data_IF_259167719903
#
_entry.id   IF_259167719903
#
_cell.length_a   1.000
_cell.length_b   1.000
_cell.length_c   1.000
_cell.angle_alpha   90.00
_cell.angle_beta   90.00
_cell.angle_gamma   90.00
#
_symmetry.space_group_name_H-M   'P 1'
#
loop_
_entity.id
_entity.type
_entity.pdbx_description
1 polymer ?
#
# COMPACT_ATOMS: atom_id res chain seq x y z
N UNK A 1 14.38 6.47 -16.71
CA UNK A 1 13.14 7.00 -16.95
C UNK A 1 12.50 6.97 -18.68
N UNK A 2 11.33 6.14 -19.35
CA UNK A 2 10.96 6.41 -21.03
C UNK A 2 10.46 8.10 -20.76
N UNK A 3 10.27 8.35 -21.78
CA UNK A 3 9.13 9.81 -21.84
C UNK A 3 7.88 9.63 -21.76
N UNK A 4 7.60 8.30 -22.29
CA UNK A 4 6.20 7.89 -22.18
C UNK A 4 5.48 7.49 -20.74
N UNK A 5 6.15 7.38 -19.91
CA UNK A 5 6.04 6.88 -18.42
C UNK A 5 6.26 8.29 -17.33
N UNK A 6 7.08 9.22 -17.95
CA UNK A 6 6.52 10.74 -17.71
C UNK A 6 5.41 11.27 -17.86
N UNK A 7 5.11 10.82 -19.18
CA UNK A 7 3.79 11.36 -19.58
C UNK A 7 2.52 10.71 -18.52
N UNK A 8 2.53 9.79 -18.67
CA UNK A 8 1.40 9.05 -17.78
C UNK A 8 1.46 9.24 -16.77
N UNK A 9 2.44 9.22 -15.50
CA UNK A 9 3.07 9.84 -14.22
C UNK A 9 2.46 11.25 -14.33
N UNK A 10 2.59 12.26 -15.07
CA UNK A 10 1.98 13.47 -15.21
C UNK A 10 0.52 13.81 -15.12
N UNK A 11 -0.46 12.35 -16.06
CA UNK A 11 -1.38 12.58 -16.34
C UNK A 11 -1.91 12.05 -15.14
N UNK A 12 -1.83 11.16 -14.48
CA UNK A 12 -2.05 10.20 -13.29
C UNK A 12 -2.24 11.09 -12.34
N UNK A 13 -0.64 12.11 -11.98
CA UNK A 13 -1.26 13.54 -10.93
C UNK A 13 -2.10 14.25 -11.47
N UNK A 14 -2.06 14.79 -12.89
CA UNK A 14 -3.55 15.52 -13.04
C UNK A 14 -4.84 15.50 -12.94
N UNK A 15 -5.03 14.11 -13.23
CA UNK A 15 -5.92 13.74 -12.55
C UNK A 15 -6.14 13.45 -11.19
N UNK A 16 -5.53 13.31 -9.89
CA UNK A 16 -5.69 12.97 -9.05
C UNK A 16 -5.99 14.93 -8.33
N UNK A 17 -4.82 15.42 -8.82
CA UNK A 17 -5.04 16.68 -8.36
C UNK A 17 -6.85 17.12 -8.71
N UNK A 18 -7.19 17.23 -10.06
CA UNK A 18 -8.56 17.45 -10.49
C UNK A 18 -9.43 17.23 -9.70
N UNK A 19 -9.27 15.56 -8.94
CA UNK A 19 -10.32 15.12 -8.09
C UNK A 19 -10.17 15.66 -6.98
N UNK A 20 -9.06 15.94 -6.56
CA UNK A 20 -8.89 16.55 -4.61
C UNK A 20 -9.60 17.65 -4.90
N UNK A 21 -9.21 18.66 -6.35
CA UNK A 21 -9.77 20.14 -6.33
C UNK A 21 -11.15 20.12 -6.43
N UNK A 22 -12.38 18.89 -7.17
CA UNK A 22 -13.27 18.79 -7.05
C UNK A 22 -14.27 18.64 -5.84
N UNK A 23 -13.56 17.78 -5.54
CA UNK A 23 -13.69 16.99 -3.39
C UNK A 23 -13.58 18.40 -2.58
N UNK A 24 -12.53 19.13 -2.97
CA UNK A 24 -12.54 20.17 -2.40
C UNK A 24 -14.13 21.23 -2.75
N UNK A 25 -14.20 21.15 -3.80
CA UNK A 25 -15.20 22.70 -4.09
C UNK A 25 -16.39 21.79 -3.57
N UNK A 26 -17.24 20.68 -3.99
CA UNK A 26 -18.19 19.59 -3.75
C UNK A 26 -17.98 20.06 -2.00
N UNK A 27 -17.16 19.74 -1.09
CA UNK A 27 -16.73 20.10 0.06
C UNK A 27 -17.41 21.45 0.66
N UNK A 28 -17.18 22.38 -0.40
CA UNK A 28 -17.44 23.58 0.10
C UNK A 28 -15.84 24.27 0.80
N UNK A 29 -15.48 24.81 -0.79
CA UNK A 29 -13.88 24.66 -0.86
C UNK A 29 -13.09 25.95 0.03
N UNK A 30 -13.92 26.89 0.41
CA UNK A 30 -13.52 28.17 1.25
C UNK A 30 -13.69 27.98 2.83
N UNK A 31 -14.91 27.13 3.13
CA UNK A 31 -14.81 26.33 4.33
C UNK A 31 -14.05 24.76 4.63
N UNK A 32 -12.76 24.77 3.57
CA UNK A 32 -12.47 23.20 3.47
C UNK A 32 -10.97 24.07 4.36
N UNK A 33 -10.37 25.22 3.09
CA UNK A 33 -9.47 25.63 3.35
C UNK A 33 -9.54 26.20 4.33
N UNK A 34 -10.14 27.17 5.58
CA UNK A 34 -10.76 27.94 6.19
C UNK A 34 -10.06 26.47 7.90
N UNK A 35 -11.11 25.58 7.80
CA UNK A 35 -10.84 24.46 8.45
C UNK A 35 -9.81 23.86 8.39
N UNK A 36 -8.65 23.72 7.24
CA UNK A 36 -7.39 23.59 7.16
C UNK A 36 -6.22 25.01 7.70
N UNK A 37 -6.58 26.09 8.02
CA UNK A 37 -5.96 27.24 8.47
C UNK A 37 -5.83 27.46 9.56
N UNK A 38 -7.04 26.74 10.45
CA UNK A 38 -7.89 26.51 11.55
C UNK A 38 -6.99 25.29 12.70
N UNK A 39 -6.41 24.56 11.70
CA UNK A 39 -5.85 22.96 12.25
C UNK A 39 -4.81 23.59 13.22
N UNK A 40 -5.12 22.80 14.45
CA UNK A 40 -4.16 22.96 15.11
C UNK A 40 -2.50 22.37 15.26
N UNK A 41 -1.81 23.00 15.01
CA UNK A 41 -0.51 22.51 14.54
C UNK A 41 0.02 21.75 15.19
N UNK A 42 0.14 21.62 16.47
CA UNK A 42 0.62 20.64 17.25
C UNK A 42 -0.37 19.38 17.31
N UNK A 43 -1.06 19.11 16.84
CA UNK A 43 -2.20 18.18 16.32
C UNK A 43 -1.62 17.93 15.11
N UNK A 44 -1.43 18.36 14.17
CA UNK A 44 -0.55 18.03 12.97
C UNK A 44 0.98 17.89 12.65
N UNK A 45 1.86 18.29 14.00
CA UNK A 45 2.86 17.69 14.03
C UNK A 45 2.97 16.05 14.65
N UNK A 46 2.11 16.23 15.42
CA UNK A 46 1.44 14.09 15.71
C UNK A 46 1.05 13.66 14.49
N UNK A 47 0.34 13.97 13.53
CA UNK A 47 -0.24 13.29 12.50
C UNK A 47 1.18 13.11 11.54
N UNK A 48 1.85 13.51 11.64
CA UNK A 48 3.12 13.57 10.62
C UNK A 48 3.77 12.68 11.73
N UNK A 49 4.26 12.62 12.85
CA UNK A 49 4.96 11.46 13.35
C UNK A 49 3.91 10.15 13.29
N UNK A 50 2.84 9.96 12.87
CA UNK A 50 1.64 9.22 12.96
C UNK A 50 2.67 8.73 11.57
N UNK A 51 2.34 9.31 10.13
CA UNK A 51 2.81 8.87 9.19
C UNK A 51 4.17 8.25 9.24
N UNK A 52 4.87 8.84 9.74
CA UNK A 52 6.69 8.68 9.83
C UNK A 52 6.71 6.78 10.69
N UNK A 53 5.78 6.84 12.07
CA UNK A 53 6.14 6.05 12.67
C UNK A 53 5.25 4.91 11.33
N UNK A 54 4.12 4.90 11.18
CA UNK A 54 3.78 3.94 10.08
C UNK A 54 4.67 3.61 8.96
N UNK A 55 5.32 4.48 8.39
CA UNK A 55 6.63 4.44 7.53
C UNK A 55 7.98 3.34 7.69
N UNK A 56 8.20 3.41 9.41
CA UNK A 56 9.23 2.91 10.39
C UNK A 56 8.76 0.85 10.60
N UNK A 57 7.60 1.28 11.02
CA UNK A 57 6.61 0.04 11.11
C UNK A 57 6.57 -0.88 10.25
N UNK A 58 6.37 -0.03 8.81
CA UNK A 58 6.37 -1.17 7.52
C UNK A 58 7.37 -1.87 7.27
N UNK A 59 8.73 -0.50 7.40
CA UNK A 59 9.91 -0.91 7.23
C UNK A 59 10.38 -2.57 8.41
N UNK A 60 10.09 -2.69 9.30
CA UNK A 60 10.10 -3.34 10.15
C UNK A 60 9.59 -4.74 9.88
N UNK A 61 8.22 -4.50 9.27
CA UNK A 61 7.55 -5.68 8.63
C UNK A 61 8.37 -6.15 7.66
N UNK A 62 8.97 -5.33 6.64
CA UNK A 62 9.52 -5.92 5.28
C UNK A 62 10.84 -6.29 5.58
N UNK A 63 11.65 -6.23 6.97
CA UNK A 63 12.60 -6.85 7.49
C UNK A 63 12.26 -8.32 7.99
N UNK A 64 11.17 -8.53 8.67
CA UNK A 64 11.18 -9.22 8.90
C UNK A 64 10.48 -10.28 8.10
N UNK A 65 10.14 -9.78 7.16
CA UNK A 65 9.69 -10.79 5.41
C UNK A 65 11.18 -11.20 4.99
N UNK A 66 12.04 -10.54 4.84
CA UNK A 66 13.28 -10.03 3.57
C UNK A 66 14.22 -11.03 5.42
N UNK A 67 14.43 -11.19 6.31
CA UNK A 67 14.91 -12.19 7.09
C UNK A 67 14.78 -13.97 6.70
N UNK A 68 13.53 -13.78 6.57
CA UNK A 68 12.69 -15.08 6.66
C UNK A 68 12.84 -15.57 5.13
N UNK A 69 13.74 -14.92 4.46
CA UNK A 69 14.20 -14.78 3.10
C UNK A 69 15.66 -15.46 3.55
N UNK A 70 16.19 -15.77 4.37
CA UNK A 70 17.90 -15.51 4.64
C UNK A 70 18.77 -14.08 4.31
N UNK A 71 17.98 -13.20 4.05
CA UNK A 71 18.56 -12.12 3.98
C UNK A 71 18.63 -10.83 5.68
N UNK A 72 19.69 -11.18 5.96
CA UNK A 72 19.83 -10.25 7.07
C UNK A 72 20.06 -8.73 6.65
N UNK A 73 18.79 -8.00 6.96
CA UNK A 73 19.18 -6.20 6.66
C UNK A 73 18.89 -5.59 7.77
N UNK A 74 19.84 -4.50 8.35
CA UNK A 74 19.68 -3.58 9.42
C UNK A 74 18.23 -3.20 9.36
N UNK A 75 17.25 -2.47 10.47
CA UNK A 75 16.61 -1.60 10.78
C UNK A 75 16.22 -0.65 9.74
N UNK A 76 17.44 0.00 9.83
CA UNK A 76 17.79 1.35 9.30
C UNK A 76 17.44 1.09 7.71
N UNK A 77 18.22 0.24 7.46
CA UNK A 77 17.87 -0.03 5.77
C UNK A 77 17.04 -0.07 5.22
N UNK A 78 16.21 -1.57 6.05
CA UNK A 78 14.58 -1.81 5.41
C UNK A 78 13.63 -0.64 5.39
N UNK A 79 14.29 0.37 6.42
CA UNK A 79 13.02 1.81 6.43
C UNK A 79 13.45 2.27 5.61
N UNK A 80 14.55 2.51 4.90
CA UNK A 80 14.71 3.45 3.70
C UNK A 80 14.81 2.62 2.40
N UNK A 81 14.29 1.60 2.39
CA UNK A 81 13.99 1.04 1.53
C UNK A 81 12.10 1.03 0.98
N UNK A 82 11.87 0.39 2.10
CA UNK A 82 10.09 0.65 1.99
C UNK A 82 9.87 2.34 2.00
N UNK A 83 10.97 3.18 2.42
CA UNK A 83 10.58 4.66 2.13
C UNK A 83 11.07 4.61 0.57
N UNK A 84 12.09 4.41 0.32
CA UNK A 84 12.40 3.99 -1.34
C UNK A 84 11.21 3.27 -2.09
N UNK A 85 10.73 2.26 -1.80
CA UNK A 85 9.86 2.26 -2.41
C UNK A 85 8.16 2.54 -2.30
N UNK A 86 7.83 3.25 -1.12
CA UNK A 86 6.95 4.68 -1.33
C UNK A 86 7.06 5.35 -2.30
N UNK A 87 8.19 6.04 -2.65
CA UNK A 87 8.20 6.85 -3.14
C UNK A 87 8.69 6.74 -5.04
N UNK A 88 8.57 5.17 -5.26
CA UNK A 88 8.83 4.66 -6.74
C UNK A 88 7.08 4.20 -6.15
N UNK A 89 5.97 3.98 -5.55
CA UNK A 89 4.67 3.80 -5.91
C UNK A 89 4.47 5.43 -6.04
N UNK A 90 4.58 6.46 -5.65
CA UNK A 90 4.03 7.77 -5.77
C UNK A 90 4.36 8.27 -7.00
N UNK A 91 5.52 7.95 -8.06
CA UNK A 91 6.22 8.17 -9.39
C UNK A 91 5.44 7.80 -9.95
N UNK A 92 4.87 5.77 -10.16
CA UNK A 92 4.28 5.59 -11.00
C UNK A 92 2.84 5.52 -11.14
N UNK A 93 2.64 5.52 -12.86
CA UNK A 93 1.06 5.33 -12.86
C UNK A 93 0.68 3.88 -12.53
N UNK A 94 -0.40 3.95 -11.93
CA UNK A 94 -0.78 2.81 -11.21
C UNK A 94 -0.72 2.44 -10.09
N UNK A 95 0.06 3.83 -9.37
CA UNK A 95 -0.15 3.38 -7.89
C UNK A 95 0.67 2.25 -7.46
N UNK A 96 0.37 1.37 -6.39
CA UNK A 96 0.98 0.08 -5.86
C UNK A 96 1.11 -1.00 -7.00
N UNK A 97 -0.09 -0.96 -7.96
CA UNK A 97 -0.31 -2.36 -9.58
C UNK A 97 1.14 -1.92 -10.20
N UNK A 98 1.72 -0.53 -10.61
CA UNK A 98 2.90 0.32 -11.32
C UNK A 98 3.68 0.16 -10.28
N UNK A 99 3.87 0.69 -9.30
CA UNK A 99 5.30 0.34 -8.89
C UNK A 99 5.40 -0.55 -7.84
N UNK A 100 5.02 -1.76 -7.44
CA UNK A 100 5.22 -2.83 -7.11
C UNK A 100 6.65 -3.60 -7.78
N UNK A 101 6.60 -3.61 -9.18
CA UNK A 101 7.90 -3.88 -10.30
C UNK A 101 9.15 -3.09 -9.71
N UNK A 102 8.45 -1.67 -9.93
CA UNK A 102 10.00 -0.63 -9.50
C UNK A 102 10.54 -1.07 -8.19
N UNK A 103 9.71 -1.28 -6.86
CA UNK A 103 10.00 -1.62 -5.90
C UNK A 103 11.03 -2.69 -5.75
N UNK A 104 10.46 -4.24 -6.50
CA UNK A 104 11.03 -5.21 -6.30
C UNK A 104 12.94 -4.84 -7.50
N UNK A 105 12.59 -4.14 -8.39
CA UNK A 105 14.09 -3.23 -8.97
C UNK A 105 14.93 -2.86 -7.47
N UNK A 106 14.11 -2.29 -7.06
CA UNK A 106 15.01 -1.53 -6.45
C UNK A 106 15.50 -2.28 -4.95
N UNK A 107 14.83 -3.23 -4.36
CA UNK A 107 15.40 -4.06 -3.55
C UNK A 107 16.21 -4.92 -4.21
N UNK A 108 15.87 -5.50 -5.46
CA UNK A 108 16.99 -6.43 -6.18
C UNK A 108 18.30 -5.77 -6.53
N UNK A 109 18.27 -4.53 -6.77
CA UNK A 109 19.79 -3.45 -6.38
C UNK A 109 20.32 -3.81 -4.98
N UNK A 110 19.97 -3.03 -4.49
CA UNK A 110 20.25 -2.36 -2.93
C UNK A 110 20.35 -4.03 -2.41
N UNK A 111 19.80 -4.92 -2.34
CA UNK A 111 20.09 -6.29 -1.87
C UNK A 111 20.67 -6.85 -2.75
N UNK A 112 21.39 -7.24 -3.73
CA UNK A 112 21.92 -7.82 -4.77
C UNK A 112 21.49 -8.95 -4.95
N UNK A 113 19.96 -9.11 -4.89
CA UNK A 113 18.99 -10.41 -5.42
C UNK A 113 18.49 -10.59 -6.28
N UNK A 114 18.02 -11.53 -7.28
CA UNK A 114 17.42 -11.64 -8.85
C UNK A 114 16.16 -11.16 -7.90
N UNK A 115 15.52 -10.27 -9.58
CA UNK A 115 14.20 -9.72 -9.57
C UNK A 115 12.91 -10.08 -8.92
N UNK A 116 13.43 -11.66 -9.36
CA UNK A 116 11.99 -12.44 -9.30
C UNK A 116 11.80 -12.67 -7.49
N UNK A 117 13.02 -13.07 -6.96
CA UNK A 117 13.00 -13.57 -5.82
C UNK A 117 12.62 -11.77 -5.17
N UNK A 118 12.77 -11.12 -5.09
CA UNK A 118 12.54 -9.28 -4.89
C UNK A 118 11.17 -8.98 -5.05
N UNK A 119 10.78 -9.17 -5.87
CA UNK A 119 8.97 -9.22 -6.33
C UNK A 119 8.64 -10.33 -5.64
N UNK A 120 8.96 -11.85 -5.24
CA UNK A 120 8.35 -12.64 -4.52
C UNK A 120 8.15 -12.29 -2.98
N UNK A 121 9.28 -11.45 -2.49
CA UNK A 121 9.42 -10.78 -0.83
C UNK A 121 7.89 -9.83 -1.02
N UNK A 122 8.36 -8.34 -1.70
CA UNK A 122 7.30 -7.75 -1.71
C UNK A 122 6.10 -8.16 -2.09
N UNK A 123 5.60 -8.65 -3.10
CA UNK A 123 4.29 -10.10 -2.63
C UNK A 123 4.27 -10.11 -1.85
N UNK A 124 5.17 -11.17 -0.80
CA UNK A 124 4.23 -11.38 0.26
C UNK A 124 4.47 -10.09 1.24
N UNK A 125 5.23 -9.13 1.80
CA UNK A 125 4.48 -8.17 1.80
C UNK A 125 3.60 -7.95 1.87
N UNK A 126 2.86 -7.32 0.72
CA UNK A 126 1.62 -6.95 0.08
C UNK A 126 0.72 -8.02 0.99
N UNK A 127 0.47 -9.49 0.29
CA UNK A 127 -0.03 -10.37 1.35
C UNK A 127 -0.70 -9.98 2.41
N UNK A 128 0.96 -10.19 3.49
CA UNK A 128 0.75 -9.98 4.80
C UNK A 128 -0.07 -8.85 5.49
N UNK A 129 0.13 -7.74 4.57
CA UNK A 129 -0.30 -6.39 5.28
C UNK A 129 -1.94 -6.61 4.54
N UNK A 130 -2.59 -7.19 3.90
CA UNK A 130 -4.27 -7.54 3.48
C UNK A 130 -4.45 -8.00 5.01
N UNK A 131 -4.27 -9.14 5.68
CA UNK A 131 -4.97 -9.80 6.97
C UNK A 131 -5.00 -8.45 8.29
N UNK A 132 -4.31 -7.57 8.10
CA UNK A 132 -4.44 -6.64 9.30
C UNK A 132 -5.22 -5.48 8.82
N UNK A 133 -5.17 -5.35 7.81
CA UNK A 133 -6.09 -4.33 7.14
C UNK A 133 -8.19 -4.55 7.08
N UNK A 134 -7.80 -6.14 6.58
CA UNK A 134 -9.58 -6.71 6.76
C UNK A 134 -9.57 -6.44 7.95
N UNK A 135 -8.82 -7.74 9.31
CA UNK A 135 -8.84 -7.34 10.84
C UNK A 135 -9.06 -5.95 11.42
N UNK A 136 -8.70 -5.03 10.84
CA UNK A 136 -9.17 -3.59 11.62
C UNK A 136 -10.61 -3.07 10.80
N UNK A 137 -10.51 -3.16 9.66
CA UNK A 137 -11.79 -3.21 8.94
C UNK A 137 -13.17 -3.80 9.49
N UNK A 138 -12.92 -4.58 9.89
CA UNK A 138 -13.83 -5.99 10.68
C UNK A 138 -14.02 -5.54 11.93
N UNK A 139 -13.37 -5.13 12.65
CA UNK A 139 -13.30 -4.64 14.19
C UNK A 139 -14.13 -3.23 14.22
N UNK A 140 -13.79 -2.45 13.56
CA UNK A 140 -13.91 -1.05 13.22
C UNK A 140 -15.56 -1.14 12.77
N UNK A 141 -16.03 -1.97 12.03
CA UNK A 141 -17.70 -2.26 12.00
C UNK A 141 -18.21 -2.85 12.17
N UNK A 142 -17.77 -3.91 13.66
CA UNK A 142 -18.43 -4.59 14.42
C UNK A 142 -18.61 -3.19 15.68
N UNK A 143 -17.76 -2.96 15.73
CA UNK A 143 -17.90 -1.91 17.07
C UNK A 143 -18.78 -0.33 16.88
N UNK A 144 -18.71 -0.18 15.41
CA UNK A 144 -20.06 0.55 15.01
C UNK A 144 -21.37 0.03 14.98
N UNK A 145 -21.68 -1.30 14.54
CA UNK A 145 -22.75 -2.17 14.42
C UNK A 145 -23.14 -1.90 15.70
N UNK A 146 -22.18 -1.66 17.28
CA UNK A 146 -22.90 -1.92 18.37
C UNK A 146 -23.23 -0.36 18.71
N UNK A 147 -23.05 0.28 18.30
CA UNK A 147 -23.71 1.64 18.85
C UNK A 147 -24.78 2.09 17.82
N UNK A 148 -24.66 1.79 16.68
CA UNK A 148 -25.35 2.82 15.73
C UNK A 148 -26.21 1.84 14.80
N UNK A 149 -27.68 1.89 13.78
CA UNK A 149 -28.51 1.53 13.36
C UNK A 149 -27.40 1.28 12.15
N UNK A 150 -27.48 0.60 11.57
CA UNK A 150 -26.38 0.36 9.75
C UNK A 150 -27.31 0.40 9.10
N UNK A 151 -27.13 1.57 8.37
CA UNK A 151 -27.65 2.17 6.80
C UNK A 151 -27.43 0.76 6.05
N UNK A 152 -28.32 0.89 5.08
CA UNK A 152 -28.43 0.25 3.95
C UNK A 152 -26.90 -0.04 3.01
N UNK A 153 -26.49 1.24 3.27
CA UNK A 153 -25.19 1.22 2.47
C UNK A 153 -24.01 0.64 2.98
N UNK A 154 -24.23 0.82 4.82
CA UNK A 154 -23.24 0.65 5.47
C UNK A 154 -23.28 -1.50 6.09
N UNK A 155 -25.04 -1.48 5.93
CA UNK A 155 -24.70 -3.13 5.76
C UNK A 155 -24.33 -3.77 4.74
N UNK A 156 -24.14 -3.47 3.73
CA UNK A 156 -23.75 -3.78 2.43
C UNK A 156 -22.01 -3.95 2.28
N UNK A 157 -21.49 -2.66 3.25
CA UNK A 157 -20.22 -2.34 2.66
C UNK A 157 -19.64 -3.88 4.42
N UNK A 158 -20.60 -3.79 5.28
CA UNK A 158 -20.24 -4.69 6.28
C UNK A 158 -20.17 -6.48 5.71
N UNK A 159 -21.51 -6.55 5.05
CA UNK A 159 -21.53 -7.67 4.38
C UNK A 159 -20.54 -7.79 3.64
N UNK A 160 -19.97 -7.55 2.48
CA UNK A 160 -18.93 -7.27 1.83
C UNK A 160 -17.71 -7.81 2.44
N UNK A 161 -17.22 -7.10 3.32
CA UNK A 161 -16.40 -7.03 4.13
C UNK A 161 -16.08 -8.87 5.16
N UNK A 162 -17.50 -8.70 5.90
CA UNK A 162 -17.77 -10.33 5.94
C UNK A 162 -17.31 -11.84 5.04
N UNK A 163 -17.92 -11.44 3.93
CA UNK A 163 -17.66 -12.17 2.65
C UNK A 163 -16.20 -12.11 2.62
N UNK A 164 -15.03 -11.18 1.85
CA UNK A 164 -14.16 -11.27 1.96
C UNK A 164 -13.45 -11.47 3.38
N UNK A 165 -13.89 -11.16 4.50
CA UNK A 165 -12.84 -12.23 6.09
C UNK A 165 -12.84 -13.51 5.40
N UNK A 166 -14.14 -13.81 5.33
CA UNK A 166 -14.38 -15.53 4.94
C UNK A 166 -13.39 -15.65 3.90
N UNK A 167 -13.68 -15.11 2.41
CA UNK A 167 -13.33 -15.85 1.05
C UNK A 167 -11.95 -15.90 1.19
N UNK A 168 -11.03 -14.76 2.02
CA UNK A 168 -10.11 -14.33 1.99
C UNK A 168 -8.87 -15.56 2.34
N UNK A 169 -9.32 -16.07 3.68
CA UNK A 169 -8.63 -17.28 4.12
C UNK A 169 -8.67 -18.55 3.81
N UNK A 170 -10.15 -18.78 2.95
CA UNK A 170 -10.37 -19.73 2.21
C UNK A 170 -9.55 -20.06 1.02
N UNK A 171 -9.76 -18.66 0.09
CA UNK A 171 -8.68 -19.15 -1.10
C UNK A 171 -7.34 -18.77 -0.79
N UNK A 172 -6.62 -18.29 -0.26
CA UNK A 172 -5.28 -18.70 0.41
C UNK A 172 -5.48 -19.78 0.50
N UNK A 173 -6.32 -20.83 1.66
CA UNK A 173 -5.89 -21.75 2.15
C UNK A 173 -5.74 -23.07 0.51
N UNK A 174 -6.98 -22.84 -0.19
CA UNK A 174 -7.49 -23.70 -1.24
C UNK A 174 -5.85 -23.16 -2.57
N UNK A 175 -5.11 -21.89 -2.39
CA UNK A 175 -4.42 -21.81 -3.04
C UNK A 175 -3.22 -21.96 -2.78
N UNK A 176 -2.42 -22.00 -1.17
CA UNK A 176 -1.73 -22.59 -0.55
C UNK A 176 -2.11 -24.41 -0.66
N UNK A 177 -2.86 -25.42 -0.47
CA UNK A 177 -3.13 -26.79 -0.96
C UNK A 177 -2.78 -26.80 -2.25
N UNK A 178 -3.22 -25.87 -3.22
CA UNK A 178 -2.67 -26.14 -4.54
C UNK A 178 -1.52 -25.63 -4.87
N UNK A 179 -0.51 -25.01 -4.30
CA UNK A 179 0.39 -24.21 -4.87
C UNK A 179 1.03 -24.87 -6.06
N UNK A 180 1.42 -26.56 -5.75
CA UNK A 180 2.49 -26.68 -7.01
C UNK A 180 1.87 -27.29 -8.52
N UNK A 181 0.14 -27.13 -7.96
CA UNK A 181 -0.62 -27.23 -8.90
C UNK A 181 -0.58 -26.35 -9.93
N UNK A 182 -0.90 -24.98 -8.92
CA UNK A 182 -1.06 -23.56 -9.49
C UNK A 182 0.93 -23.26 -10.17
N UNK A 183 1.71 -23.48 -9.34
CA UNK A 183 2.90 -23.17 -9.84
C UNK A 183 3.18 -24.03 -11.03
N UNK A 184 2.74 -25.21 -11.75
CA UNK A 184 3.10 -26.29 -12.64
C UNK A 184 2.28 -25.70 -13.70
N UNK A 185 0.92 -24.99 -13.48
CA UNK A 185 0.23 -24.15 -14.50
C UNK A 185 0.31 -22.95 -15.15
N UNK A 186 1.11 -22.04 -13.77
CA UNK A 186 1.52 -20.69 -14.46
C UNK A 186 3.15 -21.09 -14.85
N UNK A 187 3.83 -21.75 -15.21
CA UNK A 187 4.73 -22.84 -16.14
C UNK A 187 4.48 -23.09 -17.36
N UNK A 188 3.28 -23.79 -17.38
CA UNK A 188 2.35 -23.85 -18.34
C UNK A 188 2.26 -22.89 -19.75
N UNK A 189 1.56 -22.07 -18.41
CA UNK A 189 0.79 -20.56 -19.51
C UNK A 189 1.77 -19.89 -19.95
N UNK A 190 2.75 -19.51 -18.88
CA UNK A 190 3.60 -18.52 -19.41
C UNK A 190 4.40 -18.74 -20.45
N UNK A 191 5.00 -20.01 -20.24
CA UNK A 191 5.81 -20.89 -21.93
C UNK A 191 4.86 -20.92 -22.69
N UNK A 192 3.78 -20.92 -22.44
CA UNK A 192 2.99 -20.71 -24.10
C UNK A 192 2.45 -19.49 -24.23
N UNK A 193 2.65 -18.32 -23.46
CA UNK A 193 2.44 -16.95 -23.90
C UNK A 193 3.67 -16.02 -24.60
N UNK A 194 5.19 -16.40 -24.06
CA UNK A 194 5.99 -16.56 -24.78
C UNK A 194 6.77 -17.03 -25.82
N UNK A 195 6.04 -18.43 -26.08
CA UNK A 195 6.10 -18.65 -27.39
C UNK A 195 5.14 -18.16 -28.23
N UNK A 196 3.86 -17.63 -28.07
CA UNK A 196 2.95 -17.22 -28.67
C UNK A 196 3.55 -16.03 -29.31
N UNK A 197 4.29 -15.05 -28.41
CA UNK A 197 4.80 -13.41 -28.28
C UNK A 197 6.00 -13.82 -29.06
N UNK A 198 6.74 -15.08 -28.81
CA UNK A 198 8.44 -15.39 -30.21
C UNK A 198 8.02 -15.66 -31.36
N UNK A 199 6.56 -16.26 -31.71
CA UNK A 199 6.50 -16.28 -32.96
C UNK A 199 5.95 -14.92 -33.46
N UNK A 200 5.54 -13.90 -32.94
CA UNK A 200 5.48 -12.69 -33.22
C UNK A 200 6.51 -11.36 -33.05
N UNK A 201 7.50 -12.08 -33.17
CA UNK A 201 8.41 -10.84 -32.60
C UNK A 201 10.04 -11.54 -33.28
N UNK A 202 10.57 -10.81 -34.23
CA UNK A 202 11.71 -11.63 -34.60
C UNK A 202 13.08 -11.40 -34.07
N UNK A 203 12.83 -10.99 -33.00
CA UNK A 203 14.50 -10.61 -32.86
C UNK A 203 14.24 -11.57 -30.74
N UNK A 204 13.36 -11.74 -30.33
CA UNK A 204 13.22 -12.62 -29.07
C UNK A 204 13.18 -13.94 -29.20
N UNK A 205 14.40 -14.67 -28.79
CA UNK A 205 14.01 -16.11 -28.74
C UNK A 205 13.36 -16.65 -27.65
N UNK A 206 12.41 -17.56 -27.76
CA UNK A 206 11.00 -18.04 -26.92
C UNK A 206 12.07 -18.52 -25.67
N UNK A 207 11.63 -18.27 -24.70
CA UNK A 207 12.46 -18.57 -23.24
C UNK A 207 12.44 -20.50 -23.05
N UNK A 208 13.05 -20.94 -22.99
CA UNK A 208 13.09 -22.45 -22.44
C UNK A 208 11.82 -22.75 -21.02
N UNK A 209 11.46 -23.91 -21.36
CA UNK A 209 10.56 -24.15 -20.19
C UNK A 209 11.32 -24.16 -19.05
N UNK A 210 12.37 -24.94 -18.89
CA UNK A 210 13.15 -24.52 -17.80
C UNK A 210 13.48 -23.39 -17.11
N UNK A 211 13.66 -22.33 -17.96
CA UNK A 211 13.86 -20.73 -17.84
C UNK A 211 12.54 -20.46 -16.98
N UNK A 212 11.53 -20.69 -17.82
CA UNK A 212 10.65 -20.08 -16.98
C UNK A 212 10.20 -20.57 -15.53
N UNK A 213 10.10 -22.04 -15.50
CA UNK A 213 10.07 -22.83 -14.65
C UNK A 213 10.90 -22.10 -13.07
N UNK A 214 12.64 -22.21 -13.94
CA UNK A 214 13.43 -21.44 -12.36
C UNK A 214 13.03 -19.93 -12.09
N UNK A 215 12.27 -19.51 -12.54
CA UNK A 215 11.79 -17.80 -12.35
C UNK A 215 10.23 -17.70 -11.70
N UNK A 216 9.59 -18.61 -12.27
CA UNK A 216 8.58 -19.20 -11.19
C UNK A 216 8.86 -19.47 -9.97
N UNK A 217 9.36 -20.55 -9.68
CA UNK A 217 10.05 -20.89 -8.58
C UNK A 217 11.00 -20.02 -7.64
N UNK A 218 11.85 -18.77 -8.18
CA UNK A 218 12.70 -18.29 -7.82
C UNK A 218 11.30 -17.02 -6.98
N UNK A 219 9.80 -16.54 -7.49
CA UNK A 219 9.17 -15.91 -7.15
C UNK A 219 8.00 -16.46 -6.45
N UNK A 220 7.79 -17.93 -6.54
CA UNK A 220 7.33 -18.60 -5.38
C UNK A 220 7.66 -18.82 -4.40
N UNK A 221 8.74 -19.60 -4.33
CA UNK A 221 9.65 -19.50 -3.43
C UNK A 221 9.85 -18.45 -2.15
N UNK A 222 9.96 -17.41 -2.10
CA UNK A 222 10.22 -16.19 -1.07
C UNK A 222 8.74 -16.31 0.00
N UNK A 223 7.63 -16.67 -0.88
CA UNK A 223 6.46 -16.46 -0.54
C UNK A 223 6.02 -18.04 0.53
N UNK A 224 6.75 -19.11 -0.15
CA UNK A 224 6.48 -20.13 0.78
C UNK A 224 7.72 -20.30 1.81
N UNK A 225 8.68 -19.64 2.04
CA UNK A 225 9.70 -18.94 2.74
C UNK A 225 9.20 -18.93 4.10
N UNK A 226 8.40 -17.12 3.88
CA UNK A 226 7.78 -16.44 5.10
C UNK A 226 6.86 -16.97 5.69
N UNK A 227 6.07 -17.55 4.70
CA UNK A 227 4.87 -18.73 5.57
C UNK A 227 5.29 -19.99 6.05
N UNK A 228 6.29 -20.54 5.77
CA UNK A 228 7.11 -21.14 6.77
C UNK A 228 7.82 -20.78 8.07
N UNK A 229 8.13 -20.03 7.94
CA UNK A 229 8.80 -19.33 9.54
C UNK A 229 8.24 -18.72 10.24
N UNK A 230 6.82 -19.28 11.27
CA UNK A 230 6.33 -18.87 12.27
C UNK A 230 6.60 -17.21 13.03
N UNK A 231 7.83 -17.42 13.35
CA UNK A 231 8.17 -16.55 14.18
C UNK A 231 8.75 -14.76 13.52
N UNK A 232 8.95 -15.35 12.38
CA UNK A 232 9.24 -14.35 11.15
C UNK A 232 7.89 -12.93 11.16
N UNK A 233 6.64 -14.27 10.55
CA UNK A 233 5.63 -14.09 10.26
C UNK A 233 5.02 -13.13 11.19
N UNK A 234 4.65 -14.11 12.31
CA UNK A 234 4.31 -13.18 13.63
C UNK A 234 4.55 -11.54 14.01
N UNK A 235 6.37 -11.36 13.95
CA UNK A 235 6.60 -10.27 14.08
C UNK A 235 6.48 -8.92 12.65
N UNK A 236 6.56 -9.84 11.61
CA UNK A 236 5.97 -8.79 10.46
C UNK A 236 4.19 -8.27 10.54
N UNK A 237 3.42 -9.34 11.13
CA UNK A 237 2.05 -8.98 11.08
C UNK A 237 1.94 -8.12 12.43
N UNK A 238 2.91 -8.60 13.19
CA UNK A 238 3.00 -7.09 14.10
C UNK A 238 3.11 -6.23 14.01
N UNK A 239 3.71 -5.60 13.17
CA UNK A 239 4.94 -4.71 12.73
C UNK A 239 3.66 -3.94 11.56
N UNK A 240 3.24 -4.57 10.94
CA UNK A 240 2.03 -4.27 9.51
C UNK A 240 0.53 -3.82 10.56
N UNK A 241 0.45 -4.76 11.95
CA UNK A 241 -0.68 -4.20 12.48
C UNK A 241 -0.61 -2.58 13.27
N UNK A 242 0.50 -2.18 13.46
CA UNK A 242 1.12 -1.82 14.51
C UNK A 242 1.26 -0.28 13.41
N UNK A 243 1.97 -0.20 11.96
CA UNK A 243 1.65 0.77 11.03
C UNK A 243 0.17 1.41 10.76
N UNK A 244 -0.89 0.02 10.13
CA UNK A 244 -2.20 0.50 10.26
C UNK A 244 -2.54 0.88 11.87
N UNK A 245 -2.82 0.36 12.54
CA UNK A 245 -3.31 1.51 13.58
C UNK A 245 -2.25 3.05 13.40
N UNK A 246 -1.12 3.19 13.52
CA UNK A 246 -0.85 4.27 13.13
C UNK A 246 -1.34 5.04 12.29
N UNK A 247 -1.59 4.72 11.19
CA UNK A 247 -2.62 5.51 10.03
C UNK A 247 -3.94 5.71 10.45
N UNK A 248 -4.59 5.27 11.53
CA UNK A 248 -5.77 5.04 12.20
C UNK A 248 -5.84 6.42 12.58
N UNK A 249 -4.63 5.95 13.71
CA UNK A 249 -4.75 7.08 14.73
C UNK A 249 -4.46 8.18 13.93
N UNK A 250 -3.34 8.47 13.35
CA UNK A 250 -3.16 9.63 12.29
C UNK A 250 -4.07 10.14 11.56
N UNK A 251 -5.00 9.57 10.74
CA UNK A 251 -6.50 10.02 10.44
C UNK A 251 -7.42 10.55 11.67
N UNK A 252 -7.42 10.05 12.68
CA UNK A 252 -8.19 9.98 14.03
C UNK A 252 -7.89 11.89 14.09
N UNK A 253 -6.27 11.60 15.07
CA UNK A 253 -5.59 12.77 15.17
C UNK A 253 -5.58 14.21 14.03
N UNK A 254 -5.60 13.98 12.86
CA UNK A 254 -6.30 15.11 11.10
C UNK A 254 -7.58 15.66 11.76
N UNK A 255 -8.18 14.82 12.37
CA UNK A 255 -10.24 15.06 12.71
C UNK A 255 -10.20 16.09 13.50
N UNK A 256 -9.49 15.66 14.67
CA UNK A 256 -9.10 16.33 15.81
C UNK A 256 -8.74 17.69 15.59
N UNK A 257 -7.51 18.11 14.73
CA UNK A 257 -6.58 18.69 14.54
C UNK A 257 -7.77 20.15 13.69
N UNK A 258 -8.47 19.30 13.38
CA UNK A 258 -9.38 20.54 11.90
C UNK A 258 -10.86 20.57 13.03
N UNK A 259 -11.02 20.11 14.36
CA UNK A 259 -11.93 20.02 15.26
C UNK A 259 -12.98 19.10 15.20
N UNK A 260 -12.86 18.05 14.22
CA UNK A 260 -14.20 17.44 14.11
C UNK A 260 -14.17 16.28 14.95
N UNK A 261 -14.86 15.83 15.72
CA UNK A 261 -15.33 14.99 17.09
C UNK A 261 -15.74 13.46 16.33
N UNK A 262 -14.74 12.63 15.71
CA UNK A 262 -15.20 11.32 15.35
C UNK A 262 -14.45 9.90 16.04
N UNK A 263 -15.67 9.52 16.43
CA UNK A 263 -15.17 8.06 17.60
C UNK A 263 -13.63 7.25 16.83
N UNK A 264 -13.10 6.96 17.16
CA UNK A 264 -11.25 6.11 17.22
C UNK A 264 -12.10 4.68 16.34
N UNK A 265 -13.18 4.11 16.39
CA UNK A 265 -13.91 3.12 15.66
C UNK A 265 -14.16 3.13 14.32
N UNK A 266 -14.59 4.47 13.99
CA UNK A 266 -14.59 4.75 12.61
C UNK A 266 -13.56 5.18 12.00
N UNK A 267 -12.53 5.30 12.11
CA UNK A 267 -10.90 5.43 11.07
C UNK A 267 -10.55 3.77 10.68
N UNK A 268 -10.96 2.75 12.27
CA UNK A 268 -10.61 1.29 12.05
C UNK A 268 -11.03 0.95 10.80
N UNK A 269 -12.31 1.28 9.89
CA UNK A 269 -12.77 0.88 8.88
C UNK A 269 -12.50 1.46 7.80
N UNK A 270 -12.64 3.23 7.92
CA UNK A 270 -12.28 4.43 6.92
C UNK A 270 -10.83 4.07 6.27
N UNK A 271 -10.03 4.26 7.22
CA UNK A 271 -8.53 4.13 6.32
C UNK A 271 -8.46 2.75 5.47
N UNK A 272 -8.92 1.28 6.22
CA UNK A 272 -8.67 -0.05 5.11
C UNK A 272 -9.47 0.30 3.90
N UNK A 273 -10.91 0.41 4.42
CA UNK A 273 -11.54 0.73 3.19
C UNK A 273 -11.48 1.72 2.18
N UNK A 274 -10.59 3.21 2.49
CA UNK A 274 -10.55 4.17 1.51
C UNK A 274 -9.01 3.38 0.60
N UNK A 275 -8.14 2.16 1.41
CA UNK A 275 -7.46 1.89 0.27
C UNK A 275 -7.83 1.19 -1.10
N UNK A 276 -9.03 0.72 -1.18
CA UNK A 276 -9.40 0.36 -2.50
C UNK A 276 -9.36 1.42 -3.20
N UNK A 277 -9.42 2.89 -2.89
CA UNK A 277 -9.14 3.62 -4.17
C UNK A 277 -7.91 3.66 -4.60
N UNK A 278 -6.81 3.14 -4.36
CA UNK A 278 -5.58 2.99 -4.85
C UNK A 278 -5.47 2.23 -6.02
N UNK A 279 -6.90 1.51 -6.06
CA UNK A 279 -6.64 0.83 -7.60
C UNK A 279 -6.84 2.01 -8.96
N UNK A 280 -6.93 3.14 -8.40
CA UNK A 280 -7.42 4.18 -9.69
C UNK A 280 -5.83 4.39 -10.18
N UNK A 281 -5.61 4.37 -11.84
CA UNK A 281 -4.67 4.95 -12.39
C UNK A 281 -3.49 5.92 -11.75
N UNK A 282 -3.32 6.31 -10.91
CA UNK A 282 -2.91 7.89 -10.29
C UNK A 282 -1.76 7.97 -9.20
N UNK A 283 -0.91 8.04 -9.14
CA UNK A 283 0.08 8.23 -9.01
C UNK A 283 -0.24 7.92 -7.14
N UNK A 284 0.59 6.88 -6.43
CA UNK A 284 0.34 6.86 -4.96
C UNK A 284 -1.21 6.98 -4.89
N UNK A 285 -1.79 6.34 -5.36
CA UNK A 285 -3.56 6.12 -5.27
C UNK A 285 -4.36 7.67 -4.81
N UNK A 286 -3.46 8.79 -5.16
CA UNK A 286 -3.86 10.04 -4.96
C UNK A 286 -5.27 10.15 -5.86
N UNK A 287 -6.47 10.87 -5.26
CA UNK A 287 -7.86 11.29 -5.69
C UNK A 287 -8.67 9.38 -5.99
N UNK A 288 -7.75 8.68 -5.49
CA UNK A 288 -8.59 7.78 -5.21
C UNK A 288 -9.00 7.19 -3.60
N UNK A 289 -8.50 7.51 -3.05
CA UNK A 289 -8.12 7.14 -1.50
C UNK A 289 -9.25 8.03 -0.92
N UNK A 290 -9.00 9.33 -1.10
CA UNK A 290 -9.45 10.71 -0.44
C UNK A 290 -11.16 10.73 -0.96
N UNK A 291 -11.71 10.54 -1.69
CA UNK A 291 -12.88 10.61 -1.90
C UNK A 291 -13.87 9.17 -1.35
N UNK A 292 -12.92 8.38 -1.09
CA UNK A 292 -13.66 7.21 -0.50
C UNK A 292 -13.74 7.20 1.34
N UNK A 293 -12.83 7.75 1.68
CA UNK A 293 -12.64 7.93 2.80
C UNK A 293 -13.41 8.98 3.87
N UNK A 294 -13.65 10.37 3.47
CA UNK A 294 -14.69 11.36 2.75
C UNK A 294 -15.89 10.67 3.05
N UNK A 295 -16.70 10.14 1.95
CA UNK A 295 -17.89 9.58 1.82
C UNK A 295 -18.26 8.34 3.00
N UNK A 296 -17.23 7.86 3.26
CA UNK A 296 -17.47 6.89 4.92
C UNK A 296 -17.50 7.82 5.65
N UNK A 297 -17.01 8.95 6.22
CA UNK A 297 -16.49 9.64 7.07
C UNK A 297 -18.20 10.19 7.30
N UNK A 298 -18.68 10.93 6.31
CA UNK A 298 -19.88 11.35 6.08
C UNK A 298 -21.15 10.86 6.13
N UNK A 299 -20.76 9.48 5.67
CA UNK A 299 -21.86 8.64 5.74
C UNK A 299 -22.95 7.58 7.26
N UNK A 300 -21.11 7.86 8.00
CA UNK A 300 -21.05 7.37 9.57
C UNK A 300 -20.68 8.37 10.18
N UNK A 301 -20.47 9.44 10.27
CA UNK A 301 -20.81 10.30 11.33
C UNK A 301 -21.33 11.46 11.11
N UNK A 302 -21.67 12.43 12.24
CA UNK A 302 -22.94 13.59 12.01
C UNK A 302 -21.92 15.06 11.59
N UNK A 303 -20.44 14.49 12.02
CA UNK A 303 -19.71 15.62 11.66
C UNK A 303 -19.61 16.55 10.30
N UNK A 304 -19.58 18.13 9.82
CA UNK A 304 -19.51 18.42 9.21
C UNK A 304 -18.49 18.19 7.86
N UNK A 305 -19.51 18.25 6.21
CA UNK A 305 -18.66 17.64 5.40
C UNK A 305 -17.14 18.78 5.09
N UNK A 306 -17.33 19.57 5.38
CA UNK A 306 -15.63 20.81 5.12
C UNK A 306 -14.62 20.16 6.09
N UNK A 307 -14.83 20.42 7.49
CA UNK A 307 -13.74 19.77 8.42
C UNK A 307 -13.57 18.30 8.36
N UNK A 308 -14.33 17.23 7.53
CA UNK A 308 -13.69 15.94 7.28
C UNK A 308 -13.05 16.02 6.09
N UNK A 309 -13.16 16.52 5.09
CA UNK A 309 -12.69 16.82 3.75
C UNK A 309 -11.39 17.50 4.02
N UNK A 310 -11.54 18.45 4.78
CA UNK A 310 -10.20 19.05 5.48
C UNK A 310 -8.73 18.04 6.33
N UNK A 311 -9.75 16.91 6.94
CA UNK A 311 -8.75 15.93 7.66
C UNK A 311 -8.50 14.88 7.07
N UNK A 312 -9.56 14.84 6.22
CA UNK A 312 -8.60 13.80 5.19
C UNK A 312 -7.46 14.07 4.14
N UNK A 313 -7.77 15.27 3.45
CA UNK A 313 -6.76 16.09 2.99
C UNK A 313 -5.06 16.51 3.57
N UNK A 314 -5.46 16.68 4.80
CA UNK A 314 -4.35 17.14 5.99
C UNK A 314 -3.80 15.45 6.28
N UNK A 315 -4.33 14.40 5.97
CA UNK A 315 -3.77 13.17 6.19
C UNK A 315 -3.17 12.82 5.19
N UNK A 316 -3.58 12.38 3.81
CA UNK A 316 -3.14 11.81 2.48
C UNK A 316 -2.90 12.63 2.16
N UNK A 317 -2.87 13.92 1.46
CA UNK A 317 -2.02 15.06 0.48
C UNK A 317 -0.60 15.12 1.58
N UNK A 318 -0.84 15.48 3.04
CA UNK A 318 0.04 15.91 3.76
C UNK A 318 1.16 15.06 4.04
N UNK A 319 0.35 13.52 4.05
CA UNK A 319 0.87 12.35 4.20
C UNK A 319 1.68 11.96 3.08
N UNK A 320 1.05 11.63 1.68
CA UNK A 320 1.67 11.80 0.38
C UNK A 320 2.80 12.70 0.03
N UNK A 321 3.14 14.44 0.53
CA UNK A 321 4.10 14.76 0.17
C UNK A 321 5.51 14.54 1.12
N UNK A 322 5.02 14.15 3.14
CA UNK A 322 5.25 14.02 3.44
C UNK A 322 6.94 12.98 3.00
N UNK A 323 5.92 11.21 2.81
CA UNK A 323 6.44 9.87 2.41
C UNK A 323 7.09 10.35 1.01
N UNK A 324 6.56 10.97 0.00
CA UNK A 324 7.42 11.09 -1.14
C UNK A 324 9.01 11.33 -0.69
N UNK A 325 8.93 12.90 0.04
CA UNK A 325 9.83 13.59 0.70
C UNK A 325 11.11 12.69 1.27
N UNK A 326 10.52 12.00 2.02
CA UNK A 326 11.59 11.24 2.95
C UNK A 326 11.75 10.16 2.22
N UNK A 327 11.45 9.27 1.20
CA UNK A 327 11.32 8.22 0.29
C UNK A 327 12.54 9.06 -0.80
N UNK A 328 12.44 9.89 -1.31
CA UNK A 328 13.29 10.88 -2.30
C UNK A 328 14.73 10.71 -1.27
N UNK A 329 14.49 11.31 -0.64
CA UNK A 329 15.94 11.03 0.52
C UNK A 329 16.89 10.04 0.81
N UNK A 330 15.77 8.89 1.08
CA UNK A 330 16.23 7.14 0.84
C UNK A 330 16.58 6.86 -0.06
N UNK A 331 16.30 6.95 -1.20
CA UNK A 331 16.58 6.73 -2.22
C UNK A 331 17.85 7.04 -2.81
N UNK A 332 17.87 8.44 -2.74
CA UNK A 332 19.64 9.25 -2.64
C UNK A 332 20.52 8.61 -1.65
N UNK A 333 20.23 8.42 -0.38
CA UNK A 333 21.20 7.92 0.55
C UNK A 333 21.34 6.10 -0.13
N UNK A 334 20.55 5.59 -0.39
CA UNK A 334 21.09 4.20 -1.02
C UNK A 334 22.06 4.20 -1.76
N UNK A 335 21.34 5.44 -2.91
CA UNK A 335 21.97 5.55 -4.08
C UNK A 335 23.32 5.78 -4.41
N UNK A 336 24.17 6.39 -2.79
CA UNK A 336 25.55 6.67 -2.65
C UNK A 336 26.03 5.66 -2.20
N UNK A 337 25.32 4.70 -2.02
CA UNK A 337 26.18 3.81 -0.94
C UNK A 337 26.40 3.19 -1.81
N UNK A 338 25.69 2.27 -2.83
CA UNK A 338 25.92 1.25 -3.96
C UNK A 338 27.07 1.86 -4.74
N UNK A 339 27.01 3.16 -4.99
CA UNK A 339 28.29 4.01 -5.71
C UNK A 339 29.62 4.15 -4.93
N UNK A 340 29.55 3.90 -3.77
CA UNK A 340 30.86 4.17 -2.89
C UNK A 340 31.34 2.58 -2.84
N UNK A 341 30.62 1.15 -2.90
CA UNK A 341 31.29 -0.01 -3.21
C UNK A 341 31.48 -0.52 -4.34
N UNK A 342 31.73 0.61 -5.32
CA UNK A 342 32.75 0.08 -7.08
C UNK A 342 31.25 -1.53 -7.42
N UNK A 343 30.24 -1.56 -7.33
CA UNK A 343 29.06 -2.10 -8.02
C UNK A 343 28.49 -1.68 -9.26
N UNK A 344 29.04 -0.81 -10.14
CA UNK A 344 28.54 -0.06 -11.22
C UNK A 344 29.03 -0.95 -12.37
#
# INVERSE_FOLDING_TARGET
MQPRDLLASAVGLAVGLAVLAALAAVAGGRAVLDALGGARPGLVAVVAAAILAWLCLWGLALRAVLAALGTDVGAVDAVLVNAAAAFANHVTPFGQAGGEPATALLVAEVGGTPFERALGAITSFDVLNVVPSLSLAAVGVAAYATVAALGVRLRTVAAGLAVVAVAAPLVAGVAWRRRRALEATLVGVLTRVARAAGRRLPRVRPPDRSSVAARVEGYVAPIEAVAGDRRRLVVALAASTAGWLAQVVGLWLALRAVGAVVPLYVPLFVVPLGTVGAALPTPGGLGGIEPIQVALLTATTTAATAPVTAAVLLFSVGGFILTTSVGAGAVAVLGMRTRAIGLG
#
